data_IF_135520335878
#
_entry.id   IF_135520335878
#
_cell.length_a   1.000
_cell.length_b   1.000
_cell.length_c   1.000
_cell.angle_alpha   90.00
_cell.angle_beta   90.00
_cell.angle_gamma   90.00
#
_symmetry.space_group_name_H-M   'P 1'
#
loop_
_entity.id
_entity.type
_entity.pdbx_description
1 polymer ?
#
# COMPACT_ATOMS: atom_id res chain seq x y z
N UNK A 1 14.65 9.77 3.41
CA UNK A 1 14.77 7.83 2.86
C UNK A 1 14.97 6.91 4.74
N UNK A 2 13.85 7.00 5.37
CA UNK A 2 13.75 6.36 6.93
C UNK A 2 14.38 4.87 7.01
N UNK A 3 14.31 4.51 5.76
CA UNK A 3 14.65 2.86 5.74
C UNK A 3 15.24 2.68 4.47
N UNK A 4 16.18 1.73 4.22
CA UNK A 4 16.79 1.28 2.80
C UNK A 4 16.34 -0.30 2.90
N UNK A 5 15.50 -0.38 1.63
CA UNK A 5 15.30 -1.91 1.07
C UNK A 5 16.11 -2.20 -0.21
N UNK A 6 16.39 -3.36 0.17
CA UNK A 6 16.63 -4.40 -0.57
C UNK A 6 16.24 -5.68 -1.01
N UNK A 7 16.60 -6.38 -1.99
CA UNK A 7 16.65 -7.82 -2.23
C UNK A 7 17.33 -8.57 -1.50
N UNK A 8 17.01 -9.85 -1.07
CA UNK A 8 18.42 -10.96 -0.67
C UNK A 8 19.80 -10.71 -2.00
N UNK A 9 18.95 -10.99 -3.28
CA UNK A 9 19.92 -11.05 -3.93
C UNK A 9 20.83 -9.57 -4.07
N UNK A 10 20.26 -8.59 -4.52
CA UNK A 10 21.10 -7.33 -4.82
C UNK A 10 22.07 -7.19 -2.95
N UNK A 11 21.30 -7.16 -1.89
CA UNK A 11 22.58 -7.58 -0.71
C UNK A 11 23.78 -8.73 -0.86
N UNK A 12 23.55 -9.96 -1.63
CA UNK A 12 24.50 -10.18 -2.19
C UNK A 12 25.38 -9.74 -3.09
N UNK A 13 24.61 -9.48 -4.03
CA UNK A 13 25.67 -8.86 -5.41
C UNK A 13 25.42 -7.58 -5.73
N UNK A 14 25.65 -6.48 -4.68
CA UNK A 14 25.21 -5.39 -4.53
C UNK A 14 24.54 -4.52 -5.37
N UNK A 15 23.70 -3.33 -5.42
CA UNK A 15 23.17 -2.39 -6.53
C UNK A 15 23.95 -0.96 -7.20
N UNK A 16 23.35 -1.19 -8.52
CA UNK A 16 24.06 -0.52 -9.62
C UNK A 16 23.88 1.38 -8.99
N UNK A 17 25.18 1.78 -9.26
CA UNK A 17 25.29 3.60 -8.72
C UNK A 17 24.48 4.21 -9.41
N UNK A 18 23.68 3.68 -10.84
CA UNK A 18 22.59 4.76 -11.05
C UNK A 18 20.99 3.92 -10.66
N UNK A 19 21.30 3.23 -9.62
CA UNK A 19 19.84 2.97 -8.89
C UNK A 19 19.44 4.29 -7.97
N UNK A 20 17.91 4.59 -8.06
CA UNK A 20 17.80 5.62 -7.46
C UNK A 20 17.97 5.62 -5.57
N UNK A 21 17.85 4.33 -5.28
CA UNK A 21 18.40 4.17 -3.94
C UNK A 21 19.78 4.43 -3.44
N UNK A 22 20.49 4.10 -4.39
CA UNK A 22 22.02 4.51 -4.59
C UNK A 22 22.48 6.33 -4.46
N UNK A 23 21.81 6.71 -5.15
CA UNK A 23 21.91 8.05 -5.93
C UNK A 23 21.36 8.96 -4.74
N UNK A 24 20.10 8.33 -4.10
CA UNK A 24 19.58 9.10 -2.68
C UNK A 24 20.49 8.71 -1.46
N UNK A 25 21.38 8.19 -1.52
CA UNK A 25 22.35 7.43 -0.44
C UNK A 25 23.73 8.51 -0.48
N UNK A 26 24.17 8.47 -2.01
CA UNK A 26 25.11 9.42 -2.67
C UNK A 26 25.07 10.76 -2.45
N UNK A 27 24.03 11.25 -3.33
CA UNK A 27 23.87 12.54 -3.61
C UNK A 27 22.97 13.15 -2.76
N UNK A 28 21.94 12.74 -2.23
CA UNK A 28 20.85 13.31 -1.38
C UNK A 28 21.35 13.70 0.63
N UNK A 29 21.35 11.91 0.72
CA UNK A 29 22.48 12.04 1.99
C UNK A 29 23.94 12.38 2.63
N UNK A 30 24.59 12.39 1.17
CA UNK A 30 25.71 12.65 1.03
C UNK A 30 27.00 11.38 2.13
N UNK A 31 26.11 10.46 2.48
CA UNK A 31 26.97 9.65 3.31
C UNK A 31 28.29 9.07 2.45
N UNK A 32 29.45 9.21 3.37
CA UNK A 32 30.50 8.72 3.13
C UNK A 32 30.30 7.22 2.91
N UNK A 33 31.72 6.62 2.58
CA UNK A 33 32.29 4.69 2.44
C UNK A 33 32.36 4.86 4.39
N UNK A 34 31.71 3.51 4.96
CA UNK A 34 31.69 3.63 6.24
C UNK A 34 30.56 3.93 6.62
N UNK A 35 29.67 4.99 6.53
CA UNK A 35 28.45 5.46 6.86
C UNK A 35 27.27 4.60 7.84
N UNK A 36 26.88 5.09 9.06
CA UNK A 36 25.91 4.29 9.43
C UNK A 36 24.24 4.03 8.77
N UNK A 37 23.55 3.38 8.50
CA UNK A 37 22.46 4.17 8.00
C UNK A 37 21.42 2.29 7.82
N UNK A 38 19.82 2.96 8.30
CA UNK A 38 19.14 1.74 8.60
C UNK A 38 18.76 1.07 7.30
N UNK A 39 18.63 -0.24 7.38
CA UNK A 39 18.60 -1.21 6.30
C UNK A 39 17.63 -2.23 6.42
N UNK A 40 16.77 -2.73 5.87
CA UNK A 40 16.35 -4.27 5.76
C UNK A 40 16.38 -4.66 4.04
N UNK A 41 16.62 -6.21 4.38
CA UNK A 41 15.75 -6.79 3.58
C UNK A 41 14.82 -7.08 3.24
N UNK A 42 13.74 -7.21 2.02
CA UNK A 42 12.61 -7.50 1.93
C UNK A 42 12.00 -8.66 1.64
N UNK A 43 11.20 -9.06 3.33
CA UNK A 43 10.35 -10.26 3.42
C UNK A 43 10.68 -10.46 4.87
N UNK A 44 12.28 -10.40 5.56
CA UNK A 44 12.73 -10.27 6.32
C UNK A 44 12.68 -9.76 7.16
N UNK A 45 12.12 -10.11 8.82
CA UNK A 45 11.56 -9.51 9.69
C UNK A 45 12.37 -8.17 10.38
N UNK A 46 13.93 -8.57 10.35
CA UNK A 46 15.07 -7.47 10.82
C UNK A 46 15.62 -6.18 10.30
N UNK A 47 15.69 -5.31 10.75
CA UNK A 47 15.92 -4.09 10.32
C UNK A 47 17.55 -4.37 11.03
N UNK A 48 18.43 -3.57 10.44
CA UNK A 48 19.86 -3.54 10.83
C UNK A 48 20.35 -1.97 10.63
N UNK A 49 21.40 -1.77 11.57
CA UNK A 49 22.26 -0.55 10.63
C UNK A 49 23.17 -1.62 9.87
N UNK A 50 23.86 -0.63 8.98
CA UNK A 50 24.18 -1.17 7.66
C UNK A 50 25.53 0.05 7.77
N UNK A 51 26.60 -0.84 6.92
CA UNK A 51 27.79 0.50 6.57
C UNK A 51 27.78 -0.28 4.80
N UNK A 52 27.97 0.94 3.77
CA UNK A 52 28.20 0.14 2.38
C UNK A 52 29.26 0.83 2.06
N UNK A 53 30.01 0.06 1.17
CA UNK A 53 31.77 0.17 0.49
C UNK A 53 31.12 0.74 -1.34
N UNK A 54 31.11 1.66 -1.46
CA UNK A 54 31.48 2.21 -2.63
C UNK A 54 32.53 1.48 -4.00
N UNK A 55 32.39 0.57 -4.49
CA UNK A 55 32.89 0.32 -5.95
C UNK A 55 32.47 0.24 -7.04
N UNK A 56 32.11 -0.72 -8.17
CA UNK A 56 31.64 -0.31 -9.49
C UNK A 56 29.92 -0.73 -8.84
N UNK A 57 29.92 -0.99 -7.80
CA UNK A 57 28.32 -0.99 -7.10
C UNK A 57 28.67 -0.62 -5.74
N UNK A 58 27.15 -0.29 -5.36
CA UNK A 58 27.21 -0.31 -3.76
C UNK A 58 26.81 -1.74 -3.10
N UNK A 59 27.73 -2.48 -2.69
CA UNK A 59 27.85 -3.02 -1.49
C UNK A 59 27.55 -3.09 -0.23
N UNK A 60 26.57 -3.71 0.66
CA UNK A 60 26.29 -3.63 2.26
C UNK A 60 27.11 -4.78 3.43
N UNK A 61 26.93 -3.92 3.84
CA UNK A 61 27.79 -4.71 5.53
C UNK A 61 26.46 -4.63 6.05
N UNK A 62 26.05 -5.70 7.33
CA UNK A 62 25.12 -5.77 8.30
C UNK A 62 26.16 -5.63 9.25
N UNK A 63 25.67 -4.68 10.02
CA UNK A 63 27.04 -4.39 12.04
C UNK A 63 25.98 -4.90 12.88
N UNK A 64 24.97 -4.23 12.79
CA UNK A 64 24.02 -4.89 14.29
C UNK A 64 22.61 -4.69 14.20
N UNK A 65 21.48 -5.72 14.58
CA UNK A 65 20.16 -5.77 14.40
C UNK A 65 19.84 -4.44 15.52
N UNK A 66 18.50 -3.68 14.57
CA UNK A 66 18.74 -2.52 15.60
C UNK A 66 16.81 -2.61 15.79
N UNK A 67 15.81 -3.41 15.06
CA UNK A 67 14.74 -3.59 15.53
C UNK A 67 14.24 -4.50 14.36
N UNK A 68 13.12 -4.78 14.61
CA UNK A 68 11.91 -5.28 13.57
C UNK A 68 11.09 -4.31 12.94
N UNK A 69 10.76 -5.24 11.77
CA UNK A 69 9.33 -4.34 11.04
C UNK A 69 8.38 -5.14 11.51
N UNK A 70 7.23 -3.91 11.44
CA UNK A 70 5.88 -4.73 11.92
C UNK A 70 5.73 -5.52 10.61
N UNK A 71 4.81 -6.23 11.01
CA UNK A 71 3.59 -7.28 10.21
C UNK A 71 3.32 -6.40 9.50
N UNK A 72 2.30 -6.28 8.15
CA UNK A 72 1.41 -6.04 7.59
C UNK A 72 -0.31 -6.48 8.01
N UNK A 73 -0.55 -5.15 8.23
CA UNK A 73 -1.78 -4.72 8.63
C UNK A 73 -3.50 -5.64 8.10
N UNK A 74 -4.06 -6.36 8.57
CA UNK A 74 -5.04 -7.74 7.94
C UNK A 74 -6.29 -6.54 7.44
N UNK A 75 -5.93 -5.86 6.42
CA UNK A 75 -6.07 -4.22 5.76
C UNK A 75 -6.39 -4.65 4.44
N UNK A 76 -7.56 -4.98 3.68
CA UNK A 76 -7.35 -4.84 2.19
C UNK A 76 -8.19 -3.74 1.79
N UNK A 77 -7.82 -3.22 1.07
CA UNK A 77 -8.10 -1.84 0.39
C UNK A 77 -8.57 -2.39 -1.19
N UNK A 78 -9.72 -2.17 -1.30
CA UNK A 78 -10.93 -2.40 -3.15
C UNK A 78 -11.15 -1.04 -3.57
N UNK A 79 -10.39 -0.71 -4.92
CA UNK A 79 -10.36 0.52 -5.27
C UNK A 79 -10.69 0.43 -6.45
N UNK A 80 -12.25 1.36 -6.82
CA UNK A 80 -12.75 1.25 -8.25
C UNK A 80 -11.77 2.04 -9.28
N UNK A 81 -11.08 1.81 -10.41
CA UNK A 81 -10.45 2.05 -10.86
C UNK A 81 -10.17 3.76 -11.22
N UNK A 82 -8.86 4.31 -11.03
CA UNK A 82 -8.47 5.97 -11.07
C UNK A 82 -7.65 5.97 -12.04
N UNK A 83 -7.23 7.04 -12.20
CA UNK A 83 -6.09 7.75 -12.95
C UNK A 83 -4.73 7.61 -12.53
N UNK A 84 -3.78 7.09 -13.39
CA UNK A 84 -2.67 6.51 -13.28
C UNK A 84 -1.72 7.12 -11.89
N UNK A 85 -1.59 8.35 -12.00
CA UNK A 85 -0.84 8.88 -10.97
C UNK A 85 -1.68 9.44 -9.88
N UNK A 86 -2.56 9.23 -9.92
CA UNK A 86 -3.47 8.77 -8.39
C UNK A 86 -3.21 7.58 -7.82
N UNK A 87 -3.18 6.51 -8.52
CA UNK A 87 -3.01 5.20 -7.89
C UNK A 87 -1.54 5.07 -7.76
N UNK A 88 -0.23 5.83 -8.28
CA UNK A 88 0.44 5.34 -8.03
C UNK A 88 0.99 6.37 -6.43
N UNK A 89 0.16 6.91 -5.72
CA UNK A 89 0.34 7.94 -4.55
C UNK A 89 -0.31 6.94 -3.46
N UNK A 90 -1.50 6.91 -3.96
CA UNK A 90 -2.26 6.03 -3.07
C UNK A 90 -1.62 4.12 -2.77
N UNK A 91 -1.15 3.05 -3.92
CA UNK A 91 0.23 2.78 -3.97
C UNK A 91 0.96 2.79 -2.64
N UNK A 92 1.78 3.91 -2.67
CA UNK A 92 2.89 4.30 -1.80
C UNK A 92 2.28 4.56 -0.61
N UNK A 93 1.04 5.14 -0.24
CA UNK A 93 0.62 5.65 0.85
C UNK A 93 0.17 4.57 1.55
N UNK A 94 -1.09 3.12 0.95
CA UNK A 94 -0.63 2.35 1.62
C UNK A 94 0.31 1.06 2.22
N UNK A 95 1.21 1.37 1.03
CA UNK A 95 2.33 0.12 1.52
C UNK A 95 3.00 1.29 2.91
N UNK A 96 3.14 2.39 2.92
CA UNK A 96 3.57 3.21 4.49
C UNK A 96 2.90 2.58 5.61
N UNK A 97 1.37 2.61 5.63
CA UNK A 97 0.05 1.97 6.19
C UNK A 97 0.47 0.90 6.77
N UNK A 98 1.16 -0.08 5.55
CA UNK A 98 1.35 -1.52 5.94
C UNK A 98 -0.23 -2.31 5.83
N UNK A 99 -0.73 -1.67 5.09
CA UNK A 99 -1.82 -2.52 3.79
C UNK A 99 -1.72 -4.21 3.72
N UNK A 100 -2.04 -5.09 4.00
CA UNK A 100 -2.34 -6.44 3.59
C UNK A 100 -2.23 -6.50 2.09
N UNK A 101 -3.38 -6.33 1.58
CA UNK A 101 -3.67 -6.41 -0.21
C UNK A 101 -4.44 -5.36 -0.85
N UNK A 102 -4.00 -4.58 -1.52
CA UNK A 102 -4.47 -3.58 -2.93
C UNK A 102 -4.93 -4.15 -4.46
N UNK A 103 -6.69 -3.89 -4.31
CA UNK A 103 -7.19 -4.53 -5.28
C UNK A 103 -7.76 -3.39 -6.03
N UNK A 104 -7.41 -3.32 -7.39
CA UNK A 104 -7.48 -2.26 -7.99
C UNK A 104 -9.01 -3.23 -8.99
N UNK A 105 -10.19 -2.67 -9.79
CA UNK A 105 -11.04 -2.56 -10.83
C UNK A 105 -12.01 -2.05 -10.89
N UNK A 106 -12.71 -2.16 -12.57
CA UNK A 106 -13.33 -1.35 -13.08
C UNK A 106 -14.88 -1.08 -12.32
N UNK A 107 -15.09 0.02 -12.70
CA UNK A 107 -16.55 -0.03 -12.32
C UNK A 107 -17.04 0.52 -13.80
N UNK A 108 -18.90 1.23 -13.16
CA UNK A 108 -19.30 1.38 -14.74
C UNK A 108 -19.00 2.94 -14.99
N UNK A 109 -18.72 3.66 -13.97
CA UNK A 109 -18.02 4.96 -14.51
C UNK A 109 -16.70 5.13 -14.38
N UNK A 110 -15.58 4.20 -14.29
CA UNK A 110 -14.60 4.15 -14.90
C UNK A 110 -14.16 4.63 -15.98
N UNK A 111 -12.96 5.54 -16.45
CA UNK A 111 -12.22 5.73 -17.77
C UNK A 111 -11.55 4.73 -18.20
N UNK A 112 -11.97 4.10 -19.26
CA UNK A 112 -11.37 2.45 -19.88
C UNK A 112 -9.96 2.77 -20.29
N UNK A 113 -9.60 3.95 -20.03
CA UNK A 113 -8.19 4.09 -20.49
C UNK A 113 -7.02 3.83 -19.41
N UNK A 114 -7.90 3.45 -18.32
CA UNK A 114 -6.98 3.74 -17.36
C UNK A 114 -6.36 2.63 -16.94
N UNK A 115 -6.99 1.37 -17.33
CA UNK A 115 -6.31 -0.16 -17.44
C UNK A 115 -4.83 -0.24 -18.37
N UNK A 116 -5.26 0.67 -19.31
CA UNK A 116 -4.54 0.46 -20.79
C UNK A 116 -2.84 1.14 -19.82
N UNK A 117 -2.78 1.79 -18.77
CA UNK A 117 -1.42 2.66 -18.34
C UNK A 117 -0.53 1.68 -17.75
N UNK A 118 1.08 2.17 -18.10
CA UNK A 118 1.64 1.30 -17.68
C UNK A 118 2.00 0.87 -16.11
N UNK A 119 1.13 1.33 -15.27
CA UNK A 119 1.44 1.58 -13.88
C UNK A 119 0.93 -0.32 -13.47
N UNK A 120 -0.75 -0.47 -14.29
CA UNK A 120 -1.12 -2.04 -14.11
C UNK A 120 -0.74 -2.69 -14.91
N UNK A 121 0.06 -1.94 -16.28
CA UNK A 121 0.17 -3.99 -17.49
C UNK A 121 2.18 -3.89 -17.40
N UNK A 122 2.22 -3.52 -16.20
CA UNK A 122 3.85 -3.27 -16.45
C UNK A 122 4.85 -3.94 -15.03
N UNK A 123 4.14 -3.82 -14.28
CA UNK A 123 4.10 -4.05 -12.69
C UNK A 123 4.99 -3.34 -12.05
N UNK A 124 4.97 -1.74 -12.65
CA UNK A 124 5.65 -0.64 -12.42
C UNK A 124 4.89 -0.23 -10.74
N UNK A 125 3.71 -1.17 -10.10
CA UNK A 125 3.53 -0.77 -9.22
C UNK A 125 4.67 -1.00 -7.95
N UNK A 126 5.67 -2.20 -8.49
CA UNK A 126 6.48 -2.46 -7.50
C UNK A 126 7.28 -1.14 -6.48
N UNK A 127 8.06 -0.37 -7.62
CA UNK A 127 8.81 0.64 -7.43
C UNK A 127 8.29 1.13 -6.13
N UNK A 128 6.35 1.86 -6.43
CA UNK A 128 5.99 2.61 -5.49
C UNK A 128 5.75 1.88 -4.37
N UNK A 129 5.66 0.47 -4.26
CA UNK A 129 5.20 -0.61 -3.04
C UNK A 129 6.09 0.03 -2.64
N UNK A 130 8.24 -0.28 -2.74
CA UNK A 130 8.89 -0.44 -2.03
C UNK A 130 8.97 1.19 -2.16
N UNK A 131 9.15 2.17 -2.27
CA UNK A 131 8.97 4.06 -1.86
C UNK A 131 8.42 3.82 -0.67
N UNK A 132 6.77 3.47 -0.39
CA UNK A 132 5.95 3.41 0.67
C UNK A 132 6.44 3.06 1.49
N UNK A 133 7.45 1.31 1.76
CA UNK A 133 7.36 0.63 2.78
C UNK A 133 8.44 1.30 3.00
N UNK A 134 9.72 1.60 2.49
CA UNK A 134 10.83 2.50 2.98
C UNK A 134 10.53 3.50 4.08
N UNK A 135 9.44 4.14 3.63
CA UNK A 135 9.16 5.54 4.50
C UNK A 135 8.09 4.93 5.50
N UNK A 136 7.52 3.67 5.90
CA UNK A 136 6.85 3.11 6.69
C UNK A 136 7.72 2.45 7.87
N UNK A 137 8.98 1.94 6.86
CA UNK A 137 9.85 1.10 7.79
C UNK A 137 9.72 -0.13 7.81
N UNK A 138 8.65 -0.57 6.50
CA UNK A 138 7.95 -1.95 6.58
C UNK A 138 8.99 -2.63 5.87
N UNK A 139 9.35 -4.11 5.74
CA UNK A 139 10.48 -4.65 4.59
C UNK A 139 9.16 -5.52 4.13
N UNK A 140 8.07 -6.00 4.26
CA UNK A 140 6.85 -6.54 3.65
C UNK A 140 5.97 -5.73 2.94
N UNK A 141 5.70 -6.44 1.79
CA UNK A 141 5.20 -5.23 0.57
C UNK A 141 3.61 -6.00 0.23
N UNK A 142 2.40 -5.18 0.00
CA UNK A 142 1.31 -5.57 -0.05
C UNK A 142 1.26 -6.36 -1.26
N UNK A 143 0.71 -6.93 -1.29
CA UNK A 143 0.41 -7.43 -2.30
C UNK A 143 -0.49 -6.76 -3.33
N UNK A 144 -0.21 -6.38 -4.82
CA UNK A 144 -1.53 -5.94 -5.54
C UNK A 144 -1.98 -6.66 -6.58
N UNK A 145 -3.45 -6.90 -6.93
CA UNK A 145 -4.18 -7.31 -7.74
C UNK A 145 -5.09 -6.50 -8.72
N UNK A 146 -5.02 -6.53 -9.90
CA UNK A 146 -5.75 -6.21 -10.73
C UNK A 146 -6.96 -7.22 -11.27
N UNK A 147 -8.97 -6.90 -11.07
CA UNK A 147 -9.57 -7.76 -11.19
C UNK A 147 -10.39 -6.90 -11.97
N UNK A 148 -10.54 -7.71 -12.86
CA UNK A 148 -11.73 -7.47 -14.45
C UNK A 148 -12.72 -6.25 -14.17
N UNK A 149 -13.60 -5.95 -13.60
CA UNK A 149 -15.19 -5.49 -12.57
C UNK A 149 -15.11 -5.78 -10.77
N UNK A 150 -15.93 -5.31 -11.18
CA UNK A 150 -16.68 -4.94 -9.24
C UNK A 150 -17.08 -6.64 -8.66
N UNK A 151 -17.90 -7.14 -9.61
CA UNK A 151 -18.19 -8.51 -9.28
C UNK A 151 -17.48 -9.35 -8.97
N UNK A 152 -16.53 -9.56 -9.95
CA UNK A 152 -15.15 -10.66 -10.11
C UNK A 152 -14.60 -9.78 -8.41
N UNK A 153 -14.78 -8.74 -8.07
CA UNK A 153 -13.29 -8.15 -7.56
C UNK A 153 -14.06 -8.39 -5.95
N UNK A 154 -15.46 -8.75 -5.57
CA UNK A 154 -16.60 -9.38 -4.37
C UNK A 154 -16.80 -10.57 -4.09
N UNK A 155 -16.92 -11.17 -5.56
CA UNK A 155 -16.45 -12.81 -5.28
C UNK A 155 -15.42 -13.25 -4.88
N UNK A 156 -13.84 -12.70 -5.26
CA UNK A 156 -12.54 -12.73 -5.13
C UNK A 156 -12.49 -12.37 -3.12
N UNK A 157 -12.70 -11.63 -2.53
CA UNK A 157 -13.03 -11.37 -1.51
C UNK A 157 -13.97 -11.98 -0.92
N UNK A 158 -14.85 -12.44 -1.11
CA UNK A 158 -16.22 -13.14 -0.41
C UNK A 158 -15.34 -14.73 0.12
N UNK A 159 -14.02 -15.23 -0.60
CA UNK A 159 -13.33 -15.93 -0.35
C UNK A 159 -12.50 -16.10 0.81
N UNK A 160 -12.31 -14.79 1.45
CA UNK A 160 -11.73 -14.81 2.78
C UNK A 160 -12.97 -14.00 3.73
N UNK A 161 -12.62 -14.83 5.47
CA UNK A 161 -13.34 -14.14 6.23
C UNK A 161 -13.15 -12.89 6.93
N UNK A 162 -13.75 -11.73 6.80
CA UNK A 162 -13.22 -10.30 7.59
C UNK A 162 -14.70 -10.40 8.34
N UNK A 163 -13.56 -9.71 9.61
CA UNK A 163 -15.06 -9.04 10.56
C UNK A 163 -15.75 -7.76 10.20
N UNK A 164 -14.94 -7.11 9.55
CA UNK A 164 -15.86 -5.87 9.13
C UNK A 164 -15.59 -5.54 7.50
N UNK A 165 -16.92 -5.36 6.42
CA UNK A 165 -16.38 -5.06 5.57
C UNK A 165 -17.29 -3.75 5.46
N UNK A 166 -16.65 -2.49 5.03
CA UNK A 166 -17.16 -1.35 4.47
C UNK A 166 -16.69 -0.52 3.39
N UNK A 167 -17.91 -0.29 2.90
CA UNK A 167 -18.38 0.37 1.55
C UNK A 167 -18.21 2.01 2.62
N UNK A 168 -16.86 2.84 1.84
CA UNK A 168 -16.53 4.21 1.84
C UNK A 168 -17.61 5.21 1.38
N UNK A 169 -18.92 5.50 1.81
CA UNK A 169 -20.40 7.01 1.65
C UNK A 169 -20.09 7.77 2.38
N UNK A 170 -20.26 9.09 1.56
CA UNK A 170 -20.06 10.04 2.63
C UNK A 170 -21.00 10.25 3.39
N UNK A 171 -22.46 9.90 3.22
CA UNK A 171 -23.69 10.47 3.82
C UNK A 171 -23.52 9.24 4.78
N UNK A 172 -22.82 8.27 4.97
CA UNK A 172 -23.80 7.37 5.77
C UNK A 172 -23.68 7.93 7.09
N UNK A 173 -24.57 7.03 8.23
CA UNK A 173 -25.01 7.09 9.25
C UNK A 173 -23.82 6.75 10.40
N UNK A 174 -23.35 5.89 10.22
CA UNK A 174 -22.16 5.16 10.59
C UNK A 174 -21.05 5.49 10.36
N UNK A 175 -19.86 6.27 11.62
CA UNK A 175 -18.53 7.01 11.06
C UNK A 175 -18.03 5.72 11.55
N UNK A 176 -16.79 6.02 10.42
CA UNK A 176 -15.42 4.98 10.66
C UNK A 176 -14.81 4.76 11.60
N UNK A 177 -14.47 6.20 12.41
CA UNK A 177 -14.04 6.40 13.72
C UNK A 177 -14.36 5.68 15.01
N UNK A 178 -16.24 5.12 14.58
CA UNK A 178 -16.58 4.75 16.12
C UNK A 178 -16.52 3.13 15.83
N UNK A 179 -15.78 2.31 15.08
CA UNK A 179 -15.49 1.32 15.10
C UNK A 179 -14.47 0.46 15.94
N UNK A 180 -15.08 -0.41 16.89
CA UNK A 180 -14.29 -1.02 17.90
C UNK A 180 -13.00 -1.43 17.48
N UNK A 181 -12.20 -2.19 17.94
CA UNK A 181 -11.30 -3.37 17.55
C UNK A 181 -11.51 -4.38 17.05
N UNK A 182 -11.06 -4.56 15.98
CA UNK A 182 -11.12 -5.67 14.38
C UNK A 182 -9.94 -6.41 14.50
N UNK A 183 -9.91 -7.56 13.82
CA UNK A 183 -8.74 -8.24 13.83
C UNK A 183 -8.19 -8.17 11.90
N UNK A 184 -9.28 -7.82 11.46
CA UNK A 184 -9.20 -7.74 9.55
C UNK A 184 -10.54 -6.95 9.43
N UNK A 185 -9.91 -6.85 8.23
CA UNK A 185 -10.89 -5.54 7.55
C UNK A 185 -10.94 -5.32 6.25
N UNK A 186 -11.81 -5.33 5.43
CA UNK A 186 -11.90 -4.71 3.91
C UNK A 186 -12.57 -3.58 3.86
N UNK A 187 -11.82 -2.58 3.13
CA UNK A 187 -12.82 -0.90 2.40
C UNK A 187 -12.82 -1.72 0.66
N UNK A 188 -13.80 -0.61 0.43
CA UNK A 188 -14.38 -0.72 -1.01
C UNK A 188 -14.32 0.98 -0.76
N UNK A 189 -13.67 1.32 -1.95
CA UNK A 189 -13.78 2.43 -2.19
C UNK A 189 -14.29 3.40 -4.29
N UNK A 190 -15.22 3.69 -4.08
CA UNK A 190 -15.43 4.15 -5.37
C UNK A 190 -14.36 4.73 -6.48
N UNK A 191 -14.57 5.10 -7.66
CA UNK A 191 -13.55 5.80 -8.36
C UNK A 191 -14.13 7.38 -8.04
N UNK A 192 -13.28 8.58 -8.92
CA UNK A 192 -13.18 9.46 -8.78
C UNK A 192 -14.83 10.17 -8.97
N UNK A 193 -15.55 9.78 -9.62
CA UNK A 193 -17.33 9.75 -10.03
C UNK A 193 -18.39 8.51 -9.11
N UNK A 194 -17.59 7.95 -8.00
CA UNK A 194 -18.23 7.07 -7.43
C UNK A 194 -18.78 5.94 -8.04
N UNK A 195 -19.79 5.08 -7.36
CA UNK A 195 -20.53 3.96 -7.75
C UNK A 195 -22.01 4.49 -8.29
N UNK A 196 -22.28 3.34 -9.21
CA UNK A 196 -23.90 3.97 -9.21
C UNK A 196 -24.71 3.20 -8.08
N UNK A 197 -26.03 3.45 -8.50
CA UNK A 197 -27.12 2.61 -7.41
C UNK A 197 -27.11 1.02 -7.29
N UNK A 198 -26.90 0.92 -8.78
CA UNK A 198 -26.92 -0.59 -9.00
C UNK A 198 -25.37 -0.93 -8.21
N UNK A 199 -24.69 -0.55 -8.48
CA UNK A 199 -23.05 -0.87 -8.24
C UNK A 199 -23.10 -0.96 -6.06
N UNK A 200 -23.82 -0.13 -5.82
CA UNK A 200 -24.12 0.11 -4.51
C UNK A 200 -24.82 -1.18 -3.92
N UNK A 201 -26.16 -1.40 -4.83
CA UNK A 201 -26.85 -2.44 -4.43
C UNK A 201 -26.19 -4.27 -4.82
N UNK A 202 -25.22 -3.48 -5.48
CA UNK A 202 -24.40 -5.27 -5.61
C UNK A 202 -23.37 -5.07 -4.71
N UNK A 203 -22.51 -4.72 -4.07
CA UNK A 203 -22.28 -4.00 -3.25
C UNK A 203 -22.58 -5.00 -1.62
N UNK A 204 -23.75 -3.98 -1.28
CA UNK A 204 -24.49 -4.34 -0.12
C UNK A 204 -24.84 -5.76 -0.02
N UNK A 205 -25.21 -6.86 -1.02
CA UNK A 205 -25.36 -8.30 -1.67
C UNK A 205 -24.28 -9.18 -1.01
N UNK A 206 -23.15 -8.28 -0.82
CA UNK A 206 -21.84 -9.05 -0.31
C UNK A 206 -21.71 -8.78 1.47
N UNK A 207 -22.28 -7.84 1.90
CA UNK A 207 -22.45 -7.83 3.51
C UNK A 207 -21.65 -6.59 3.63
N UNK A 208 -21.22 -5.72 2.36
CA UNK A 208 -20.61 -4.53 2.90
C UNK A 208 -21.73 -3.28 3.41
N UNK A 209 -20.90 -2.77 4.49
CA UNK A 209 -22.30 -1.76 5.18
C UNK A 209 -21.07 -0.09 4.78
N UNK A 210 -22.21 0.96 4.55
CA UNK A 210 -21.67 2.25 4.53
C UNK A 210 -21.17 2.39 5.60
N UNK A 211 -19.59 3.16 5.39
CA UNK A 211 -19.31 4.14 6.73
C UNK A 211 -18.90 5.74 5.79
N UNK A 212 -18.82 6.94 6.76
CA UNK A 212 -18.53 7.78 6.53
C UNK A 212 -17.36 7.91 7.09
N UNK A 213 -16.36 9.15 6.58
CA UNK A 213 -15.24 9.51 7.23
C UNK A 213 -15.67 11.35 7.65
N UNK A 214 -16.05 12.10 6.69
CA UNK A 214 -16.09 13.21 6.94
C UNK A 214 -17.33 13.55 6.15
N UNK A 215 -17.79 14.58 6.83
CA UNK A 215 -19.49 15.42 6.53
C UNK A 215 -19.03 16.45 4.66
N UNK A 216 -17.76 16.61 4.50
CA UNK A 216 -17.15 17.13 2.94
C UNK A 216 -16.91 16.12 2.41
N UNK A 217 -17.09 16.36 1.15
CA UNK A 217 -16.34 15.69 -0.10
C UNK A 217 -15.28 15.88 -0.27
N UNK A 218 -14.58 14.36 -0.42
CA UNK A 218 -12.78 14.21 -0.21
C UNK A 218 -12.61 13.78 -1.35
N UNK A 219 -11.62 13.87 -2.21
CA UNK A 219 -10.83 13.17 -3.36
C UNK A 219 -10.95 12.25 -2.68
N UNK A 220 -11.00 11.44 -4.28
CA UNK A 220 -10.85 9.32 -4.16
C UNK A 220 -9.41 9.02 -3.14
N UNK A 221 -8.81 9.82 -3.46
CA UNK A 221 -6.93 9.43 -3.16
C UNK A 221 -7.27 10.20 -1.25
N UNK A 222 -7.77 11.00 -1.01
CA UNK A 222 -7.49 11.49 0.21
C UNK A 222 -8.46 10.39 1.21
N UNK A 223 -9.84 10.28 0.38
CA UNK A 223 -10.81 9.30 1.23
C UNK A 223 -10.07 7.91 1.19
N UNK A 224 -9.56 7.29 0.69
CA UNK A 224 -8.81 6.06 0.90
C UNK A 224 -7.77 6.00 1.94
N UNK A 225 -6.81 7.07 1.78
CA UNK A 225 -5.63 6.76 2.89
C UNK A 225 -6.33 7.16 3.89
N UNK A 226 -7.04 8.12 4.56
CA UNK A 226 -7.49 8.67 5.58
C UNK A 226 -8.53 7.58 6.29
N UNK A 227 -9.50 6.63 5.10
CA UNK A 227 -10.18 5.52 5.75
C UNK A 227 -9.25 4.51 6.16
N UNK A 228 -8.45 4.46 5.13
CA UNK A 228 -6.78 2.94 5.64
C UNK A 228 -6.24 3.36 6.65
N UNK A 229 -5.53 4.61 7.21
CA UNK A 229 -5.27 4.98 8.10
C UNK A 229 -6.30 4.41 9.74
N UNK A 230 -7.47 5.21 9.73
CA UNK A 230 -8.15 5.25 10.44
C UNK A 230 -9.31 3.74 10.97
N UNK A 231 -8.97 3.05 9.98
CA UNK A 231 -9.27 1.07 10.10
C UNK A 231 -8.10 0.41 10.48
N UNK A 232 -6.71 1.22 9.90
CA UNK A 232 -5.68 0.23 10.30
C UNK A 232 -5.00 0.56 11.63
N UNK A 233 -6.02 1.58 12.69
CA UNK A 233 -5.21 1.87 13.96
C UNK A 233 -6.03 1.20 14.72
N UNK A 234 -7.46 0.63 14.38
CA UNK A 234 -8.54 -0.43 14.94
C UNK A 234 -8.03 -1.54 14.97
N UNK A 235 -6.83 -2.40 13.93
CA UNK A 235 -6.75 -3.44 13.92
C UNK A 235 -5.93 -3.46 14.93
N UNK A 236 -6.20 -4.63 15.55
CA UNK A 236 -4.98 -5.34 16.74
C UNK A 236 -3.77 -6.06 15.86
N UNK A 237 -2.67 -5.37 16.75
CA UNK A 237 -1.45 -5.82 16.19
C UNK A 237 -1.39 -7.33 16.88
N UNK A 238 -1.03 -8.08 15.77
CA UNK A 238 -0.54 -9.70 15.61
C UNK A 238 0.66 -9.42 15.81
#
# INVERSE_FOLDING_TARGET
MNLMLITFNEFKTGISLNDTRAEHLVKILKLKDNDKFKFGILGEKNIYHCIYKKDKKLFFKKIFKVGESNKLKKLYVLIGMIRPIVAKRIIKELASIGTYKIIFFNTELTEKSYLNSKIFKNNDCEKHLIAGAMQGKITYLPKIKIIKNLKDSLKYIQQENFEIKILLEKNSEKNLIDIEQINNAVIIVGPERGFTEKEKQLIAQYNFSPYSISSNTLRTETATIAASIITASKLINM
#
